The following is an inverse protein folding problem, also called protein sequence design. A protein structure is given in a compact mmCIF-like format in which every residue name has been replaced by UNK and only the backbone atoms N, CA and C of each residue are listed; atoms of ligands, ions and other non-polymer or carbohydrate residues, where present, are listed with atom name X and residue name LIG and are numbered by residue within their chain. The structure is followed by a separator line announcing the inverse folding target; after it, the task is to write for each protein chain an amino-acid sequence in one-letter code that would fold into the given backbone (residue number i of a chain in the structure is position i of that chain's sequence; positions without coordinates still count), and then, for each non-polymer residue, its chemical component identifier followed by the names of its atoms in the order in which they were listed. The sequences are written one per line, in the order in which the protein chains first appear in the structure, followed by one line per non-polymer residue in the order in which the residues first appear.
data_IF_461552484237
#
_entry.id   IF_461552484237
#
_cell.length_a   1.000
_cell.length_b   1.000
_cell.length_c   1.000
_cell.angle_alpha   90.00
_cell.angle_beta   90.00
_cell.angle_gamma   90.00
#
_symmetry.space_group_name_H-M   'P 1'
#
loop_
_entity.id
_entity.type
_entity.pdbx_description
1 polymer ?
#
# COMPACT_ATOMS: atom_id res chain seq x y z
N UNK A 1 -17.23 -5.22 4.76
CA UNK A 1 -17.09 -6.67 4.41
C UNK A 1 -18.25 -7.29 5.61
N UNK A 2 -18.65 -8.57 5.71
CA UNK A 2 -19.27 -9.46 6.79
C UNK A 2 -17.91 -10.13 7.93
N UNK A 3 -18.49 -10.47 8.60
CA UNK A 3 -17.68 -11.49 9.72
C UNK A 3 -16.59 -12.55 9.11
N UNK A 4 -17.45 -13.10 7.70
CA UNK A 4 -17.07 -14.41 6.99
C UNK A 4 -15.82 -14.08 6.14
N UNK A 5 -16.17 -12.56 5.49
CA UNK A 5 -15.35 -12.02 4.42
C UNK A 5 -13.79 -11.57 5.73
N UNK A 6 -14.05 -11.13 6.47
CA UNK A 6 -12.98 -10.56 7.20
C UNK A 6 -11.89 -11.73 7.86
N UNK A 7 -12.57 -12.88 8.41
CA UNK A 7 -11.78 -13.74 8.60
C UNK A 7 -11.46 -14.67 7.19
N UNK A 8 -12.12 -14.94 5.76
CA UNK A 8 -10.98 -15.53 5.12
C UNK A 8 -10.07 -14.49 4.66
N UNK A 9 -9.93 -13.17 4.23
CA UNK A 9 -8.60 -12.14 4.08
C UNK A 9 -8.07 -12.22 5.39
N UNK A 10 -8.18 -12.66 6.55
CA UNK A 10 -6.97 -13.15 7.60
C UNK A 10 -6.47 -14.33 7.41
N UNK A 11 -6.87 -14.88 6.86
CA UNK A 11 -6.18 -16.51 6.60
C UNK A 11 -5.52 -16.17 4.98
N UNK A 12 -5.86 -15.64 4.21
CA UNK A 12 -5.45 -15.40 2.98
C UNK A 12 -4.05 -14.44 3.50
N UNK A 13 -4.11 -13.36 4.31
CA UNK A 13 -3.04 -12.09 4.72
C UNK A 13 -1.89 -13.46 5.54
N UNK A 14 -2.35 -14.14 6.62
CA UNK A 14 -1.20 -15.11 7.21
C UNK A 14 -0.75 -15.90 6.42
N UNK A 15 -1.44 -16.66 5.26
CA UNK A 15 -0.46 -17.30 4.24
C UNK A 15 0.37 -16.30 3.51
N UNK A 16 0.01 -15.17 3.11
CA UNK A 16 1.33 -14.38 2.36
C UNK A 16 1.82 -13.89 3.84
N UNK A 17 1.86 -13.30 4.66
CA UNK A 17 2.77 -12.97 5.66
C UNK A 17 3.38 -14.06 5.65
N UNK A 18 3.45 -15.35 6.17
CA UNK A 18 4.41 -16.27 6.36
C UNK A 18 4.84 -17.13 4.88
N UNK A 19 4.63 -16.37 3.99
CA UNK A 19 5.19 -16.65 2.46
C UNK A 19 6.36 -15.67 2.67
N UNK A 20 6.18 -14.22 2.59
CA UNK A 20 6.98 -13.33 2.19
C UNK A 20 8.16 -13.06 3.46
N UNK A 21 7.84 -13.39 4.63
CA UNK A 21 8.93 -12.71 6.31
C UNK A 21 9.48 -14.12 6.49
N UNK A 22 8.40 -15.97 6.26
CA UNK A 22 8.99 -16.47 7.14
C UNK A 22 10.18 -17.43 5.96
N UNK A 23 10.68 -17.19 4.96
CA UNK A 23 11.52 -17.55 4.54
C UNK A 23 12.71 -17.37 4.46
N UNK A 24 13.24 -16.13 5.42
CA UNK A 24 14.50 -16.06 5.58
C UNK A 24 15.07 -15.13 6.76
N UNK A 25 14.06 -15.05 7.89
CA UNK A 25 14.12 -15.03 9.46
C UNK A 25 14.11 -16.16 10.24
N UNK A 26 15.64 -16.27 10.90
CA UNK A 26 15.53 -17.81 12.04
C UNK A 26 14.39 -17.34 13.60
N UNK A 27 13.09 -18.11 13.31
CA UNK A 27 13.04 -18.56 14.27
C UNK A 27 12.21 -17.32 15.51
N UNK A 28 11.74 -16.43 15.07
CA UNK A 28 10.96 -15.18 15.64
C UNK A 28 9.57 -14.28 14.98
N UNK A 29 9.67 -14.84 13.76
CA UNK A 29 8.30 -14.15 14.04
C UNK A 29 6.97 -15.25 13.28
N UNK A 30 6.65 -15.80 14.44
CA UNK A 30 5.40 -16.80 14.66
C UNK A 30 4.76 -15.49 14.23
N UNK A 31 3.63 -15.48 13.01
CA UNK A 31 2.35 -15.23 13.01
C UNK A 31 1.40 -14.78 14.34
N UNK A 32 1.50 -13.75 15.00
CA UNK A 32 0.96 -13.11 16.19
C UNK A 32 0.22 -12.57 16.15
N UNK A 33 -1.22 -12.72 15.39
CA UNK A 33 -2.05 -11.47 15.45
C UNK A 33 -2.51 -10.59 16.54
N UNK A 34 -2.63 -10.65 17.50
CA UNK A 34 -2.18 -9.75 19.01
C UNK A 34 -0.96 -9.00 18.76
N UNK A 35 -0.39 -9.20 17.82
CA UNK A 35 0.67 -8.20 17.71
C UNK A 35 0.92 -7.05 17.19
N UNK A 36 0.75 -5.63 17.59
CA UNK A 36 0.52 -4.43 17.05
C UNK A 36 1.20 -4.61 15.66
N UNK A 37 1.86 -4.88 14.84
CA UNK A 37 2.71 -4.79 13.98
C UNK A 37 2.02 -5.28 12.93
N UNK A 38 1.94 -6.81 13.31
CA UNK A 38 0.95 -7.39 12.50
C UNK A 38 -0.66 -6.98 12.00
N UNK A 39 -1.10 -6.46 12.92
CA UNK A 39 -2.77 -6.25 13.02
C UNK A 39 -2.17 -4.67 12.08
N UNK A 40 -1.98 -3.95 12.68
CA UNK A 40 -1.50 -2.77 11.48
C UNK A 40 -1.21 -3.25 9.71
N UNK A 41 -0.55 -3.90 9.52
CA UNK A 41 -0.20 -4.44 8.63
C UNK A 41 -1.31 -5.40 7.81
N UNK A 42 -1.94 -6.20 8.64
CA UNK A 42 -3.62 -6.82 7.93
C UNK A 42 -4.55 -5.61 7.90
N UNK A 43 -4.74 -4.70 8.93
CA UNK A 43 -5.89 -3.49 8.64
C UNK A 43 -4.87 -2.64 7.05
N UNK A 44 -3.90 -2.79 7.02
CA UNK A 44 -3.64 -2.05 5.48
C UNK A 44 -3.47 -2.97 3.83
N UNK A 45 -3.65 -4.55 4.77
CA UNK A 45 -3.85 -5.49 3.58
C UNK A 45 -4.89 -5.48 3.40
N UNK A 46 -6.11 -5.13 3.97
CA UNK A 46 -7.83 -5.06 4.17
C UNK A 46 -8.06 -3.53 3.33
N UNK A 47 -7.18 -2.31 3.74
CA UNK A 47 -7.52 -1.20 3.10
C UNK A 47 -7.00 -1.14 1.88
N UNK A 48 -5.82 -2.35 1.52
CA UNK A 48 -5.48 -2.53 -0.54
C UNK A 48 -6.85 -2.93 -0.34
N UNK A 49 -7.31 -4.16 -0.35
CA UNK A 49 -8.18 -4.67 -0.53
C UNK A 49 -9.44 -3.84 -1.03
N UNK A 50 -10.41 -3.87 0.05
CA UNK A 50 -11.46 -2.76 -0.10
C UNK A 50 -11.39 -1.76 -0.93
N UNK A 51 -10.16 -0.93 -0.67
CA UNK A 51 -9.57 0.04 -1.96
C UNK A 51 -9.04 -0.17 -3.13
N UNK A 52 -8.62 -1.32 -3.48
CA UNK A 52 -8.84 -2.21 -5.15
C UNK A 52 -9.86 -2.31 -5.91
N UNK A 53 -10.73 -2.97 -4.92
CA UNK A 53 -11.98 -2.97 -5.23
C UNK A 53 -13.13 -2.00 -5.39
N UNK A 54 -12.34 -1.12 -4.94
CA UNK A 54 -12.75 1.13 -5.02
C UNK A 54 -11.92 0.94 -6.07
N UNK A 55 -11.00 0.81 -6.73
CA UNK A 55 -9.62 1.62 -6.77
C UNK A 55 -9.56 2.26 -8.24
N UNK A 56 -9.82 3.73 -8.52
CA UNK A 56 -9.32 4.06 -9.34
C UNK A 56 -8.34 4.56 -9.16
N UNK A 57 -6.96 3.71 -9.23
CA UNK A 57 -5.55 3.77 -9.43
C UNK A 57 -5.72 4.62 -10.18
N UNK A 58 -4.73 5.71 -10.11
CA UNK A 58 -4.45 7.03 -10.84
C UNK A 58 -3.26 6.64 -11.59
N UNK A 59 -3.22 6.54 -13.19
CA UNK A 59 -1.67 6.04 -13.20
C UNK A 59 -0.68 7.09 -13.44
N UNK A 60 0.77 7.07 -12.77
CA UNK A 60 1.14 8.06 -13.13
C UNK A 60 1.26 9.11 -13.54
N UNK A 61 0.64 9.45 -14.63
CA UNK A 61 0.77 10.52 -15.60
C UNK A 61 -0.78 11.13 -15.35
N UNK A 62 -1.51 10.44 -14.23
CA UNK A 62 -2.69 11.23 -14.57
C UNK A 62 -3.04 12.37 -13.60
N UNK A 63 -3.48 13.46 -13.82
CA UNK A 63 -3.02 14.75 -12.85
C UNK A 63 -4.74 15.23 -12.62
N UNK A 64 -5.81 14.68 -13.25
CA UNK A 64 -7.04 15.53 -12.81
C UNK A 64 -7.78 15.31 -11.74
N UNK A 65 -6.71 14.26 -10.80
CA UNK A 65 -7.31 14.05 -9.52
C UNK A 65 -5.98 15.01 -8.18
N UNK A 66 -5.19 15.64 -8.45
CA UNK A 66 -4.40 15.82 -7.87
C UNK A 66 -4.61 16.96 -7.45
N UNK A 67 -5.05 17.18 -6.42
CA UNK A 67 -5.30 18.35 -5.50
C UNK A 67 -4.68 18.61 -3.90
N UNK A 68 -3.49 19.30 -4.37
CA UNK A 68 -3.15 19.83 -2.64
C UNK A 68 -2.69 18.83 -1.35
N UNK A 69 -2.68 17.49 -2.27
CA UNK A 69 -2.49 16.27 -1.08
C UNK A 69 -0.89 16.35 -0.79
N UNK A 70 -0.28 16.35 0.41
CA UNK A 70 1.23 16.34 0.31
C UNK A 70 1.91 14.97 0.21
N UNK A 71 0.64 14.24 0.70
CA UNK A 71 1.32 12.20 0.69
C UNK A 71 0.30 11.92 -0.07
N UNK A 72 0.37 10.59 -0.88
CA UNK A 72 -0.45 9.70 -1.54
C UNK A 72 0.39 8.25 -0.96
N UNK A 73 -0.54 7.42 -1.90
CA UNK A 73 0.23 6.03 -1.58
C UNK A 73 0.47 5.31 -2.80
N UNK A 74 1.55 5.16 -3.38
CA UNK A 74 1.90 5.20 -4.44
C UNK A 74 2.27 3.45 -4.90
N UNK A 75 2.34 2.73 -6.25
CA UNK A 75 2.60 1.29 -6.45
C UNK A 75 4.20 1.46 -7.95
N UNK A 76 4.83 1.00 -7.16
CA UNK A 76 5.88 0.81 -8.25
C UNK A 76 6.03 -0.42 -9.29
N UNK A 77 6.55 0.01 -10.18
CA UNK A 77 7.02 -1.20 -11.32
C UNK A 77 7.58 -2.76 -10.99
N UNK A 78 7.78 -2.89 -9.53
CA UNK A 78 8.30 -3.90 -8.65
C UNK A 78 6.40 -4.39 -8.43
N UNK A 79 5.55 -3.97 -7.94
CA UNK A 79 4.58 -4.23 -7.13
C UNK A 79 4.98 -3.51 -5.51
N UNK A 80 5.77 -2.97 -5.42
CA UNK A 80 5.94 -2.73 -3.51
C UNK A 80 4.64 -1.41 -3.37
N UNK A 81 3.95 -1.22 -2.27
CA UNK A 81 2.75 -0.19 -2.42
C UNK A 81 3.53 0.64 -0.57
N UNK A 82 3.81 1.99 -1.32
CA UNK A 82 4.48 2.54 0.03
C UNK A 82 3.97 3.66 0.01
N UNK A 83 3.79 5.04 1.02
CA UNK A 83 3.68 6.25 0.91
C UNK A 83 4.50 7.34 0.85
N UNK A 84 4.23 8.18 -0.50
CA UNK A 84 5.26 9.09 -0.63
C UNK A 84 4.34 10.35 -1.00
N UNK A 85 5.19 11.54 -1.11
CA UNK A 85 4.96 13.33 -1.20
C UNK A 85 4.38 13.35 -2.61
N UNK A 86 3.89 13.15 -3.33
CA UNK A 86 3.42 14.07 -4.25
C UNK A 86 3.60 15.43 -4.59
N UNK A 87 3.91 16.17 -5.70
CA UNK A 87 4.25 17.32 -6.35
C UNK A 87 3.81 17.61 -7.50
N UNK A 88 3.01 18.50 -8.00
CA UNK A 88 3.15 19.24 -9.47
C UNK A 88 4.52 19.68 -9.81
N UNK A 89 5.02 19.91 -10.48
CA UNK A 89 6.33 20.14 -11.69
C UNK A 89 5.97 20.17 -12.60
N UNK A 90 5.82 21.34 -13.25
CA UNK A 90 6.00 21.84 -14.78
C UNK A 90 4.45 21.01 -15.41
N UNK A 91 3.44 20.45 -14.61
CA UNK A 91 2.53 19.69 -15.35
C UNK A 91 2.36 18.63 -15.03
N UNK A 92 3.68 17.83 -14.49
CA UNK A 92 3.87 16.61 -14.18
C UNK A 92 3.90 16.07 -12.71
N UNK A 93 3.09 15.06 -12.29
CA UNK A 93 3.45 14.94 -11.12
C UNK A 93 4.50 13.79 -10.99
N UNK A 94 5.47 14.18 -9.81
CA UNK A 94 6.74 14.05 -9.44
C UNK A 94 6.38 13.19 -8.09
N UNK A 95 6.89 12.30 -7.81
CA UNK A 95 7.06 12.26 -6.11
C UNK A 95 8.62 11.69 -5.61
N UNK A 96 8.32 11.79 -4.71
CA UNK A 96 9.32 12.52 -3.67
C UNK A 96 10.08 11.07 -3.60
N UNK A 97 9.89 9.43 -3.82
CA UNK A 97 10.47 8.44 -3.35
C UNK A 97 11.54 8.42 -4.45
N UNK A 98 10.82 9.00 -5.91
CA UNK A 98 12.04 8.75 -7.20
C UNK A 98 13.14 8.76 -6.69
N UNK A 99 13.72 9.59 -6.00
CA UNK A 99 15.25 9.95 -5.68
C UNK A 99 15.72 9.01 -5.05
N UNK A 100 15.11 8.34 -3.77
CA UNK A 100 15.71 7.26 -3.23
C UNK A 100 15.07 5.96 -3.69
N UNK A 101 14.34 5.31 -4.52
CA UNK A 101 14.09 4.96 -5.31
C UNK A 101 15.24 4.36 -6.54
N UNK A 102 15.96 5.19 -7.03
CA UNK A 102 17.00 4.97 -8.01
C UNK A 102 18.36 3.63 -7.16
N UNK A 103 18.39 2.76 -7.63
CA UNK A 103 17.97 2.21 -8.28
C UNK A 103 16.76 0.91 -8.29
N UNK A 104 16.05 1.22 -7.37
CA UNK A 104 14.63 0.10 -6.79
C UNK A 104 13.11 0.80 -7.51
N UNK A 105 13.14 1.64 -8.96
CA UNK A 105 11.76 1.22 -9.55
C UNK A 105 10.90 2.36 -10.27
N UNK A 106 10.27 2.74 -11.06
CA UNK A 106 9.44 3.87 -11.02
C UNK A 106 8.16 3.56 -10.62
N UNK A 107 7.87 4.38 -10.42
CA UNK A 107 6.17 4.73 -9.45
C UNK A 107 5.03 4.94 -11.13
N UNK A 108 4.12 3.95 -10.56
CA UNK A 108 3.29 3.57 -12.19
C UNK A 108 1.99 4.20 -11.79
N UNK A 109 1.65 3.77 -10.68
CA UNK A 109 0.27 4.13 -10.35
C UNK A 109 0.35 4.57 -8.65
N UNK A 110 -0.54 5.82 -8.59
CA UNK A 110 -0.68 6.18 -7.21
C UNK A 110 -2.53 6.30 -6.71
N UNK A 111 -2.87 6.88 -5.73
CA UNK A 111 -3.68 7.16 -5.51
C UNK A 111 -3.78 7.96 -4.14
N UNK A 112 -4.74 9.06 -3.48
CA UNK A 112 -4.84 9.44 -2.17
C UNK A 112 -5.27 8.42 -0.80
N UNK A 113 -4.93 8.92 0.49
CA UNK A 113 -4.92 8.38 1.33
C UNK A 113 -6.77 8.12 1.76
N UNK A 114 -6.70 6.62 2.11
CA UNK A 114 -8.08 6.91 2.46
C UNK A 114 -8.61 8.05 3.73
N UNK A 115 -10.01 8.26 2.99
CA UNK A 115 -10.66 9.61 3.98
C UNK A 115 -10.73 8.63 5.62
N UNK A 116 -10.12 8.79 6.45
CA UNK A 116 -10.89 8.52 7.86
C UNK A 116 -12.01 8.41 7.98
N UNK A 117 -12.52 7.35 7.86
CA UNK A 117 -14.47 7.01 8.36
C UNK A 117 -14.59 7.53 9.35
N UNK A 118 -15.99 9.16 9.25
CA UNK A 118 -16.34 9.27 10.55
C UNK A 118 -17.30 8.26 11.16
#
# INVERSE_FOLDING_TARGET
MTEEQIEKERVDFEAWYKSTFDSNFLDRTTFDYDDLETRTMFIGWLAGKVYAEKSMWYDRDDTRDYFDEPEVIVQTEFGDVFSSEAYLDNGVICFACEEELDPWGKVLYWRHFPEPRD
#
